data_IF_967519006233
#
_entry.id   IF_967519006233
#
_cell.length_a   1.000
_cell.length_b   1.000
_cell.length_c   1.000
_cell.angle_alpha   90.00
_cell.angle_beta   90.00
_cell.angle_gamma   90.00
#
_symmetry.space_group_name_H-M   'P 1'
#
loop_
_entity.id
_entity.type
_entity.pdbx_description
1 polymer ?
#
# COMPACT_ATOMS: atom_id res chain seq x y z
N UNK A 1 -5.93 10.90 -11.78
CA UNK A 1 -4.48 10.41 -11.15
C UNK A 1 -3.70 11.17 -10.33
N UNK A 2 -3.16 12.09 -11.13
CA UNK A 2 -2.17 13.19 -10.70
C UNK A 2 -2.65 14.05 -9.35
N UNK A 3 -3.91 14.11 -9.20
CA UNK A 3 -4.45 15.03 -7.77
C UNK A 3 -4.54 13.76 -6.92
N UNK A 4 -5.15 12.60 -7.26
CA UNK A 4 -5.12 11.91 -6.43
C UNK A 4 -3.96 10.95 -5.57
N UNK A 5 -2.70 11.02 -6.48
CA UNK A 5 -1.62 10.76 -5.77
C UNK A 5 -1.13 12.14 -5.03
N UNK A 6 -1.03 13.35 -5.56
CA UNK A 6 -0.91 14.77 -4.52
C UNK A 6 -1.67 14.76 -3.03
N UNK A 7 -2.66 14.19 -3.24
CA UNK A 7 -3.67 14.06 -2.24
C UNK A 7 -2.75 13.10 -0.96
N UNK A 8 -3.01 11.63 -1.77
CA UNK A 8 -1.85 10.67 -0.53
C UNK A 8 -0.80 11.78 -0.14
N UNK A 9 0.14 11.93 -1.35
CA UNK A 9 1.57 12.46 -0.47
C UNK A 9 1.30 13.49 0.41
N UNK A 10 0.21 14.37 0.54
CA UNK A 10 -0.28 15.42 0.94
C UNK A 10 -0.48 14.99 2.82
N UNK A 11 -0.90 13.89 2.38
CA UNK A 11 -1.35 13.53 3.44
C UNK A 11 -1.18 11.86 4.28
N UNK A 12 0.00 11.27 3.28
CA UNK A 12 0.88 10.16 4.08
C UNK A 12 1.43 10.27 5.64
N UNK A 13 1.61 11.43 6.35
CA UNK A 13 2.07 11.65 7.20
C UNK A 13 1.24 12.22 8.25
N UNK A 14 -0.31 12.96 7.74
CA UNK A 14 -0.72 13.39 8.07
C UNK A 14 -1.61 13.13 9.37
N UNK A 15 -2.83 13.25 9.55
CA UNK A 15 -4.56 12.50 10.46
C UNK A 15 -4.73 11.26 9.67
N UNK A 16 -5.11 10.45 10.23
CA UNK A 16 -5.69 9.48 9.81
C UNK A 16 -7.23 9.62 9.13
N UNK A 17 -7.95 10.59 10.14
CA UNK A 17 -9.16 10.83 9.94
C UNK A 17 -9.33 12.07 8.64
N UNK A 18 -8.30 12.99 8.06
CA UNK A 18 -8.12 13.87 7.32
C UNK A 18 -7.98 13.02 6.28
N UNK A 19 -7.48 11.78 6.05
CA UNK A 19 -6.77 11.53 4.99
C UNK A 19 -7.90 10.39 4.07
N UNK A 20 -8.75 10.00 5.64
CA UNK A 20 -9.93 9.28 5.07
C UNK A 20 -11.54 9.72 4.70
N UNK A 21 -11.19 11.31 5.25
CA UNK A 21 -12.29 12.63 4.68
C UNK A 21 -11.99 12.91 3.30
N UNK A 22 -10.54 12.88 3.31
CA UNK A 22 -10.44 13.70 1.70
C UNK A 22 -10.41 12.25 0.45
N UNK A 23 -10.02 11.32 1.01
CA UNK A 23 -10.44 9.92 -0.06
C UNK A 23 -11.91 9.90 0.18
N UNK A 24 -12.79 9.96 0.50
CA UNK A 24 -14.05 9.66 0.93
C UNK A 24 -14.74 10.68 -0.69
N UNK A 25 -14.36 11.93 -0.82
CA UNK A 25 -14.13 12.58 -2.03
C UNK A 25 -13.47 12.94 -2.72
N UNK A 26 -12.75 12.15 -3.03
CA UNK A 26 -11.90 12.08 -4.39
C UNK A 26 -12.47 11.50 -5.56
N UNK A 27 -11.95 12.26 -6.81
CA UNK A 27 -13.06 11.65 -7.87
C UNK A 27 -12.19 10.00 -8.29
N UNK A 28 -11.29 9.67 -8.30
CA UNK A 28 -10.79 8.35 -8.70
C UNK A 28 -11.66 7.45 -7.75
N UNK A 29 -11.55 7.29 -6.10
CA UNK A 29 -12.42 6.88 -5.63
C UNK A 29 -13.86 6.73 -5.95
N UNK A 30 -14.44 8.22 -6.03
CA UNK A 30 -15.73 8.42 -6.21
C UNK A 30 -16.04 7.20 -7.56
N UNK A 31 -15.19 7.23 -8.56
CA UNK A 31 -15.78 6.54 -9.58
C UNK A 31 -14.87 5.18 -9.33
N UNK A 32 -14.05 4.85 -8.53
CA UNK A 32 -13.64 3.24 -8.88
C UNK A 32 -14.54 2.54 -7.72
N UNK A 33 -15.33 3.33 -6.76
CA UNK A 33 -16.19 2.27 -5.43
C UNK A 33 -17.97 2.86 -6.26
N UNK A 34 -17.95 3.23 -6.64
CA UNK A 34 -19.38 3.67 -7.55
C UNK A 34 -20.12 4.44 -6.38
N UNK A 35 -19.01 5.52 -5.98
CA UNK A 35 -20.17 6.48 -5.09
C UNK A 35 -20.31 7.72 -5.90
N UNK A 36 -20.21 8.06 -7.34
CA UNK A 36 -19.97 9.24 -7.94
C UNK A 36 -21.66 8.84 -8.78
N UNK A 37 -22.49 10.25 -8.45
CA UNK A 37 -23.91 10.20 -8.79
C UNK A 37 -24.48 9.60 -7.66
N UNK A 38 -24.23 9.00 -6.29
CA UNK A 38 -24.58 8.22 -5.71
C UNK A 38 -25.88 9.09 -4.95
N UNK A 39 -27.16 9.00 -4.84
CA UNK A 39 -28.43 9.74 -4.94
C UNK A 39 -28.98 8.86 -3.75
N UNK A 40 -29.96 9.40 -3.21
CA UNK A 40 -31.05 9.41 -2.38
C UNK A 40 -32.55 9.26 -2.91
N UNK A 41 -32.90 10.06 -4.03
CA UNK A 41 -33.54 10.35 -4.56
C UNK A 41 -33.47 9.87 -5.97
N UNK A 42 -34.05 10.03 -6.62
CA UNK A 42 -34.83 9.72 -8.29
C UNK A 42 -34.94 11.19 -8.77
N UNK A 43 -34.74 11.24 -9.91
CA UNK A 43 -34.72 12.47 -10.76
C UNK A 43 -36.22 13.24 -10.06
N UNK A 44 -37.34 12.31 -10.00
CA UNK A 44 -38.86 12.75 -9.36
C UNK A 44 -39.10 13.11 -7.93
N UNK A 45 -37.62 13.10 -7.50
CA UNK A 45 -37.78 13.37 -6.14
C UNK A 45 -38.16 12.14 -5.15
N UNK A 46 -39.07 10.79 -5.63
CA UNK A 46 -38.83 9.77 -4.83
C UNK A 46 -37.44 8.83 -4.00
N UNK A 47 -37.19 8.84 -2.71
CA UNK A 47 -36.68 7.86 -2.30
C UNK A 47 -36.16 6.49 -3.01
N UNK A 48 -34.86 6.10 -3.32
CA UNK A 48 -34.31 5.24 -4.11
C UNK A 48 -33.12 4.79 -2.74
N UNK A 49 -32.87 3.63 -2.43
CA UNK A 49 -31.56 3.13 -2.07
C UNK A 49 -30.48 3.54 -2.82
N UNK A 50 -29.75 4.55 -1.66
CA UNK A 50 -28.33 4.56 -2.45
C UNK A 50 -27.11 3.67 -2.67
N UNK A 51 -26.34 3.88 -3.12
CA UNK A 51 -25.36 2.60 -3.31
C UNK A 51 -24.31 2.10 -2.12
N UNK A 52 -24.28 1.32 -1.82
CA UNK A 52 -23.53 0.90 -0.66
C UNK A 52 -21.90 0.30 -0.96
N UNK A 53 -21.29 -0.05 -2.05
CA UNK A 53 -20.16 -0.04 -2.29
C UNK A 53 -19.17 0.43 -1.94
N UNK A 54 -19.19 1.35 -1.86
CA UNK A 54 -18.13 2.56 -0.97
C UNK A 54 -18.27 2.50 0.30
N UNK A 55 -19.54 2.98 1.24
CA UNK A 55 -19.77 2.59 2.61
C UNK A 55 -19.39 0.89 3.09
N UNK A 56 -19.54 0.00 2.04
CA UNK A 56 -18.95 -1.19 2.79
C UNK A 56 -17.53 -0.99 2.66
N UNK A 57 -16.66 -0.64 1.62
CA UNK A 57 -15.35 -0.74 1.47
C UNK A 57 -14.74 -0.02 2.50
N UNK A 58 -15.13 1.51 2.91
CA UNK A 58 -14.89 2.17 3.53
C UNK A 58 -15.06 1.77 4.96
N UNK A 59 -15.78 0.77 5.55
CA UNK A 59 -16.36 0.08 6.88
C UNK A 59 -14.94 -1.27 6.91
N UNK A 60 -14.97 -1.96 5.58
CA UNK A 60 -14.51 -3.48 5.61
C UNK A 60 -12.80 -3.18 5.33
N UNK A 61 -12.55 -2.68 4.39
CA UNK A 61 -10.60 -2.23 3.89
C UNK A 61 -10.36 -1.09 4.20
N UNK A 62 -10.92 -0.04 4.63
CA UNK A 62 -10.38 1.40 4.69
C UNK A 62 -9.81 1.25 6.22
N UNK A 63 -11.24 1.75 6.84
CA UNK A 63 -10.72 1.90 8.33
C UNK A 63 -10.80 0.60 9.52
N UNK A 64 -12.03 -0.25 9.62
CA UNK A 64 -12.47 -0.80 11.00
C UNK A 64 -12.36 -2.81 10.70
N UNK A 65 -12.04 -3.21 9.41
CA UNK A 65 -12.40 -4.47 8.87
C UNK A 65 -13.81 -5.19 9.42
N UNK A 66 -13.75 -6.11 8.87
CA UNK A 66 -15.10 -6.75 9.63
C UNK A 66 -15.34 -7.56 10.75
N UNK A 67 -14.02 -8.34 11.27
CA UNK A 67 -14.00 -8.23 12.34
C UNK A 67 -13.91 -7.67 13.67
N UNK A 68 -14.39 -7.71 14.81
CA UNK A 68 -14.12 -6.49 16.13
C UNK A 68 -12.76 -7.30 16.63
N UNK A 69 -11.75 -6.17 16.83
CA UNK A 69 -10.53 -6.41 17.48
C UNK A 69 -10.44 -5.91 18.98
N UNK A 70 -9.44 -6.90 19.73
CA UNK A 70 -8.65 -5.97 20.74
C UNK A 70 -7.87 -5.14 20.42
N UNK A 71 -6.87 -4.64 20.95
CA UNK A 71 -5.90 -3.06 21.42
C UNK A 71 -4.22 -4.08 20.31
N UNK A 72 -4.55 -5.45 20.54
CA UNK A 72 -3.23 -6.21 20.28
C UNK A 72 -4.01 -7.08 19.03
N UNK A 73 -4.74 -6.17 18.19
CA UNK A 73 -4.94 -7.04 16.91
C UNK A 73 -5.53 -8.22 16.92
N UNK A 74 -5.91 -9.10 17.45
CA UNK A 74 -6.87 -10.20 18.09
C UNK A 74 -7.94 -9.91 17.75
N UNK A 75 -8.90 -10.95 17.17
CA UNK A 75 -10.59 -10.51 17.39
C UNK A 75 -11.14 -10.84 18.54
N UNK A 76 -11.98 -10.62 19.22
CA UNK A 76 -12.87 -10.23 20.15
C UNK A 76 -13.67 -11.44 19.43
N UNK A 77 -14.12 -12.23 20.80
CA UNK A 77 -15.26 -13.69 20.95
C UNK A 77 -16.43 -12.94 21.83
N UNK A 78 -17.25 -13.87 21.49
CA UNK A 78 -18.36 -14.14 22.57
C UNK A 78 -18.22 -15.48 23.43
N UNK A 79 -19.28 -15.75 23.94
CA UNK A 79 -19.33 -16.72 25.39
C UNK A 79 -18.80 -17.94 24.30
N UNK A 80 -20.09 -17.60 23.33
CA UNK A 80 -19.64 -19.27 22.43
C UNK A 80 -18.33 -19.28 22.23
N UNK A 81 -17.89 -18.52 21.96
CA UNK A 81 -16.32 -18.56 20.94
C UNK A 81 -16.24 -17.88 20.19
N UNK A 82 -17.68 -17.39 18.77
CA UNK A 82 -17.42 -16.63 17.40
C UNK A 82 -17.27 -15.75 18.06
N UNK A 83 -16.22 -15.22 16.24
CA UNK A 83 -16.17 -13.74 16.55
C UNK A 83 -17.02 -12.58 16.29
N UNK A 84 -17.48 -11.27 16.85
CA UNK A 84 -18.10 -10.72 16.87
C UNK A 84 -17.73 -9.88 15.28
N UNK A 85 -18.77 -9.42 14.84
CA UNK A 85 -18.36 -8.64 13.49
C UNK A 85 -18.58 -6.74 14.18
N UNK A 86 -17.59 -5.93 13.12
CA UNK A 86 -17.71 -4.30 13.74
C UNK A 86 -19.11 -3.93 13.12
N UNK A 87 -19.96 -3.83 12.47
CA UNK A 87 -20.48 -3.39 11.54
C UNK A 87 -21.52 -4.36 11.18
N UNK A 88 -22.80 -3.74 11.43
CA UNK A 88 -24.04 -4.85 10.49
C UNK A 88 -24.38 -3.96 8.97
N UNK A 89 -25.06 -4.91 8.37
CA UNK A 89 -25.45 -4.05 7.03
C UNK A 89 -26.46 -3.14 6.91
N UNK A 90 -27.18 -2.95 8.46
CA UNK A 90 -27.56 -1.71 8.65
C UNK A 90 -27.00 -0.25 8.45
N UNK A 91 -25.90 -0.72 9.27
CA UNK A 91 -24.67 0.21 9.69
C UNK A 91 -24.15 1.00 8.28
N UNK A 92 -24.06 -0.30 7.55
CA UNK A 92 -23.43 0.01 5.90
C UNK A 92 -24.56 0.92 5.13
N UNK A 93 -25.71 0.71 5.06
CA UNK A 93 -26.95 1.33 4.76
C UNK A 93 -26.88 2.55 5.12
N UNK A 94 -26.95 3.12 6.66
CA UNK A 94 -27.35 4.19 7.19
C UNK A 94 -26.16 5.14 7.02
N UNK A 95 -24.70 4.65 6.41
CA UNK A 95 -23.34 5.55 6.17
C UNK A 95 -23.61 5.31 4.75
N UNK A 96 -24.01 4.75 3.46
CA UNK A 96 -24.28 4.64 2.07
C UNK A 96 -25.54 5.75 1.87
N UNK A 97 -25.97 5.93 2.95
CA UNK A 97 -27.14 7.71 2.87
C UNK A 97 -26.67 8.68 3.12
N UNK A 98 -25.61 8.61 4.46
CA UNK A 98 -24.72 9.75 4.77
C UNK A 98 -23.59 10.18 3.64
N UNK A 99 -23.37 9.24 3.09
CA UNK A 99 -22.14 9.09 1.96
C UNK A 99 -22.72 9.89 0.48
N UNK A 100 -24.27 10.38 0.21
CA UNK A 100 -24.91 10.92 -1.15
C UNK A 100 -24.77 11.96 -1.43
N UNK A 101 -24.77 12.63 -2.47
CA UNK A 101 -24.77 14.17 -2.96
C UNK A 101 -23.03 14.39 -3.43
N UNK A 102 -22.44 13.14 -3.44
CA UNK A 102 -20.85 13.87 -4.25
C UNK A 102 -21.17 13.87 -5.73
N UNK A 103 -20.31 13.95 -6.48
CA UNK A 103 -20.65 13.79 -7.88
C UNK A 103 -19.09 14.60 -8.78
N UNK A 104 -18.78 13.45 -9.31
CA UNK A 104 -18.23 14.24 -10.78
C UNK A 104 -18.01 15.00 -11.89
N UNK A 105 -18.32 16.55 -11.95
CA UNK A 105 -18.95 17.13 -12.86
C UNK A 105 -18.38 17.06 -14.40
N UNK A 106 -17.34 16.86 -14.75
CA UNK A 106 -16.56 16.75 -15.46
C UNK A 106 -15.61 15.71 -15.42
N UNK A 107 -15.91 14.41 -16.82
CA UNK A 107 -14.83 13.75 -16.89
C UNK A 107 -13.97 13.65 -17.81
N UNK A 108 -13.99 14.64 -18.93
CA UNK A 108 -13.13 15.18 -19.35
C UNK A 108 -11.72 16.04 -18.41
N UNK A 109 -12.08 16.85 -17.70
CA UNK A 109 -11.07 17.86 -17.07
C UNK A 109 -10.81 17.42 -15.47
N UNK A 110 -11.43 16.02 -15.54
CA UNK A 110 -11.33 15.56 -13.88
C UNK A 110 -11.19 16.91 -12.57
N UNK A 111 -11.92 17.59 -12.53
CA UNK A 111 -12.01 18.86 -11.87
C UNK A 111 -12.41 18.49 -10.46
N UNK A 112 -11.95 19.25 -9.62
CA UNK A 112 -12.55 18.46 -8.30
C UNK A 112 -14.35 17.76 -7.58
N UNK A 113 -14.64 16.77 -7.30
CA UNK A 113 -15.51 16.88 -6.85
C UNK A 113 -16.30 17.67 -6.28
N UNK A 114 -17.45 17.41 -6.74
CA UNK A 114 -18.69 18.64 -5.95
C UNK A 114 -19.84 17.95 -5.47
N UNK A 115 -20.27 18.63 -4.13
CA UNK A 115 -22.07 18.22 -3.67
C UNK A 115 -22.83 18.48 -4.07
N UNK A 116 -24.21 18.18 -4.92
CA UNK A 116 -25.36 18.11 -4.94
C UNK A 116 -26.25 17.95 -4.00
N UNK A 117 -27.11 18.87 -3.30
CA UNK A 117 -28.01 18.77 -2.40
C UNK A 117 -28.86 17.91 -2.42
N UNK A 118 -29.77 18.17 -4.03
CA UNK A 118 -30.64 17.60 -4.31
C UNK A 118 -30.54 15.79 -4.20
N UNK A 119 -28.93 15.29 -4.28
CA UNK A 119 -29.06 14.11 -4.54
C UNK A 119 -28.85 13.55 -3.02
N UNK A 120 -28.46 14.44 -1.70
CA UNK A 120 -28.30 14.28 -0.40
C UNK A 120 -29.36 13.40 0.41
N UNK A 121 -29.46 12.72 1.14
CA UNK A 121 -30.27 12.31 2.02
C UNK A 121 -30.44 13.12 3.80
N UNK A 122 -30.54 14.10 3.60
CA UNK A 122 -30.79 15.28 4.70
C UNK A 122 -31.16 14.60 6.23
N UNK A 123 -32.04 13.78 6.36
CA UNK A 123 -32.48 12.62 7.77
C UNK A 123 -31.41 12.26 8.66
N UNK A 124 -31.34 12.66 9.77
CA UNK A 124 -30.53 11.83 10.89
C UNK A 124 -30.25 10.19 10.54
N UNK A 125 -29.30 9.87 10.51
CA UNK A 125 -28.76 8.21 10.48
C UNK A 125 -28.01 7.79 11.51
N UNK A 126 -28.15 6.62 12.00
CA UNK A 126 -27.91 5.97 12.93
C UNK A 126 -27.01 4.18 12.45
N UNK A 127 -25.89 4.44 12.92
CA UNK A 127 -25.00 3.82 12.84
C UNK A 127 -23.69 3.28 13.65
N UNK A 128 -23.37 1.98 13.62
CA UNK A 128 -22.05 1.88 15.02
C UNK A 128 -22.66 2.13 16.25
N UNK A 129 -23.55 2.29 16.58
CA UNK A 129 -23.87 2.79 17.88
C UNK A 129 -24.30 4.12 17.94
N UNK A 130 -24.31 4.85 17.08
CA UNK A 130 -24.02 6.27 17.17
C UNK A 130 -25.25 7.11 16.65
N UNK A 131 -25.71 8.01 16.70
CA UNK A 131 -26.52 8.89 15.50
C UNK A 131 -25.97 10.52 15.55
N UNK A 132 -25.74 10.69 13.98
CA UNK A 132 -25.69 11.82 13.07
C UNK A 132 -26.93 12.65 13.30
N UNK A 133 -26.87 14.01 13.27
CA UNK A 133 -27.72 14.91 12.74
C UNK A 133 -28.13 14.85 11.50
N UNK A 134 -29.00 14.84 10.90
CA UNK A 134 -29.31 15.16 9.54
C UNK A 134 -28.62 16.59 9.05
N UNK A 135 -28.70 16.83 7.81
CA UNK A 135 -27.58 17.95 7.29
C UNK A 135 -28.44 17.95 5.93
N UNK A 136 -28.98 19.90 5.95
CA UNK A 136 -29.61 19.87 4.42
C UNK A 136 -28.70 20.56 3.91
N UNK A 137 -28.97 21.21 2.72
CA UNK A 137 -28.59 22.29 1.74
C UNK A 137 -27.11 22.06 1.50
N UNK A 138 -25.76 22.85 2.06
CA UNK A 138 -24.57 22.60 1.19
C UNK A 138 -24.01 22.44 2.83
N UNK A 139 -24.68 22.28 3.61
CA UNK A 139 -23.73 21.84 4.96
C UNK A 139 -24.08 19.86 4.97
N UNK A 140 -24.72 19.24 3.97
CA UNK A 140 -24.92 18.33 3.82
C UNK A 140 -23.57 17.00 3.30
N UNK A 141 -22.59 18.52 3.03
CA UNK A 141 -21.21 17.93 2.51
C UNK A 141 -20.24 17.46 3.69
N UNK A 142 -20.58 17.64 4.95
CA UNK A 142 -20.17 17.96 6.17
C UNK A 142 -20.49 16.78 7.04
N UNK A 143 -21.64 15.60 6.62
CA UNK A 143 -22.09 14.18 6.75
C UNK A 143 -20.64 13.24 6.72
N UNK A 144 -19.66 13.54 5.58
CA UNK A 144 -18.46 13.16 5.66
C UNK A 144 -17.55 13.12 6.99
N UNK A 145 -17.49 14.49 7.19
CA UNK A 145 -16.62 13.87 8.54
C UNK A 145 -17.35 13.55 9.94
N UNK A 146 -18.75 13.55 9.88
CA UNK A 146 -19.51 13.09 10.92
C UNK A 146 -19.15 11.66 11.16
N UNK A 147 -19.37 11.34 9.81
CA UNK A 147 -19.28 9.41 9.74
C UNK A 147 -17.99 9.05 10.03
N UNK A 148 -16.78 9.93 9.41
CA UNK A 148 -15.05 9.62 9.67
C UNK A 148 -14.88 9.60 11.03
N UNK A 149 -15.58 10.57 11.97
CA UNK A 149 -15.54 11.20 13.29
C UNK A 149 -15.78 9.69 14.12
N UNK A 150 -17.28 9.07 13.92
CA UNK A 150 -17.52 8.06 14.63
C UNK A 150 -16.65 6.73 14.08
N UNK A 151 -16.41 6.47 13.01
CA UNK A 151 -15.63 5.29 12.78
C UNK A 151 -14.26 5.87 13.82
N UNK A 152 -13.86 6.73 13.50
CA UNK A 152 -12.54 6.95 14.43
C UNK A 152 -12.26 6.82 15.82
N UNK A 153 -13.34 6.74 16.21
CA UNK A 153 -14.10 6.53 18.28
C UNK A 153 -14.03 5.16 18.19
N UNK A 154 -14.07 4.23 16.94
CA UNK A 154 -14.62 2.51 17.16
C UNK A 154 -13.35 2.07 17.69
N UNK A 155 -13.93 0.63 18.50
CA UNK A 155 -12.66 0.44 19.36
C UNK A 155 -11.75 -0.69 18.39
N UNK A 156 -11.73 -0.92 17.37
CA UNK A 156 -11.35 -1.51 16.49
C UNK A 156 -10.04 -0.47 15.64
N UNK A 157 -10.76 0.31 15.00
CA UNK A 157 -10.01 1.14 14.27
C UNK A 157 -8.57 1.94 14.69
N UNK A 158 -8.12 1.57 15.84
CA UNK A 158 -6.31 1.67 15.94
C UNK A 158 -5.89 0.39 16.10
N UNK A 159 -6.19 -0.60 15.93
CA UNK A 159 -5.54 -2.13 16.13
C UNK A 159 -5.82 -2.74 14.80
N UNK A 160 -6.68 -2.07 14.06
CA UNK A 160 -6.76 -2.61 12.76
C UNK A 160 -5.74 -1.72 11.78
N UNK A 161 -6.05 -0.55 11.87
CA UNK A 161 -5.08 0.14 11.12
C UNK A 161 -3.58 0.18 11.53
N UNK A 162 -3.41 -0.22 12.38
CA UNK A 162 -1.73 -0.12 13.26
C UNK A 162 -1.38 -1.79 12.56
N UNK A 163 -2.29 -2.76 12.66
CA UNK A 163 -1.61 -3.94 11.97
C UNK A 163 -1.29 -3.85 10.68
N UNK A 164 -2.38 -3.69 9.82
CA UNK A 164 -1.73 -3.03 8.30
C UNK A 164 -0.58 -2.51 7.96
N UNK A 165 -0.22 -1.32 8.71
CA UNK A 165 0.77 -0.50 8.54
C UNK A 165 1.83 -1.35 8.68
N UNK A 166 1.83 -2.11 10.13
CA UNK A 166 2.85 -3.36 10.72
C UNK A 166 3.12 -3.91 9.61
N UNK A 167 2.06 -4.62 8.80
CA UNK A 167 2.12 -5.64 7.83
C UNK A 167 2.82 -5.08 5.94
N UNK A 168 2.88 -3.81 6.55
CA UNK A 168 3.22 -3.34 4.92
C UNK A 168 4.87 -2.99 5.22
N UNK A 169 5.00 -2.49 6.31
CA UNK A 169 6.13 -1.38 6.59
C UNK A 169 7.30 -2.12 7.12
N UNK A 170 6.53 -3.43 8.19
CA UNK A 170 7.78 -3.94 9.13
C UNK A 170 7.50 -5.42 8.70
N UNK A 171 6.79 -6.21 9.01
CA UNK A 171 6.75 -7.83 9.24
C UNK A 171 5.13 -8.16 8.31
N UNK A 172 5.24 -9.37 7.99
CA UNK A 172 3.51 -9.92 7.34
C UNK A 172 2.68 -10.47 8.83
N UNK A 173 3.53 -10.84 10.02
CA UNK A 173 3.06 -11.57 10.84
C UNK A 173 3.46 -10.82 12.28
N UNK A 174 3.20 -9.55 12.25
CA UNK A 174 3.50 -8.76 13.65
C UNK A 174 3.12 -9.15 15.14
N UNK A 175 3.81 -9.61 15.96
CA UNK A 175 3.39 -9.75 17.38
C UNK A 175 2.32 -9.21 17.56
N UNK A 176 1.05 -9.69 18.89
CA UNK A 176 0.06 -8.83 19.37
C UNK A 176 0.67 -7.91 20.13
N UNK A 177 2.09 -8.17 21.17
CA UNK A 177 2.49 -6.83 21.63
C UNK A 177 2.63 -6.07 20.62
N UNK A 178 3.20 -5.86 19.30
CA UNK A 178 3.71 -5.27 18.45
C UNK A 178 2.56 -4.60 18.46
N UNK A 179 1.19 -5.21 17.98
CA UNK A 179 0.31 -4.13 17.42
C UNK A 179 -0.31 -3.52 18.45
N UNK A 180 -0.64 -3.84 19.61
CA UNK A 180 -0.67 -3.23 20.79
C UNK A 180 0.02 -2.26 21.46
N UNK A 181 1.14 -2.09 20.97
CA UNK A 181 2.25 -0.90 21.51
C UNK A 181 1.69 0.39 20.32
N UNK A 182 1.98 0.06 19.10
CA UNK A 182 1.76 0.84 17.72
C UNK A 182 0.23 1.29 18.12
N UNK A 183 -0.95 0.34 18.08
CA UNK A 183 -2.26 0.79 18.38
C UNK A 183 -2.43 2.15 19.12
N UNK A 184 -1.22 1.81 20.60
CA UNK A 184 -1.95 2.41 21.61
C UNK A 184 -1.07 3.59 21.33
N UNK A 185 -0.37 3.92 20.57
CA UNK A 185 0.12 5.54 20.16
C UNK A 185 -0.72 5.54 19.01
N UNK A 186 -1.16 5.25 18.08
CA UNK A 186 -2.40 5.46 17.02
C UNK A 186 -3.60 6.31 17.76
N UNK A 187 -3.77 5.79 18.31
CA UNK A 187 -5.26 5.59 19.36
C UNK A 187 -5.10 7.56 20.34
N UNK A 188 -3.87 7.74 20.82
CA UNK A 188 -3.38 8.67 21.97
C UNK A 188 -2.84 9.20 21.07
N UNK A 189 -2.59 9.73 19.41
CA UNK A 189 -2.16 10.77 18.72
C UNK A 189 -3.18 10.65 18.07
N UNK A 190 -4.34 10.80 18.28
CA UNK A 190 -5.52 10.80 17.86
C UNK A 190 -6.06 10.82 15.88
N UNK A 191 -5.24 9.21 15.91
CA UNK A 191 -5.18 8.74 14.30
C UNK A 191 -3.54 9.64 13.81
N UNK A 192 -2.27 10.08 14.47
CA UNK A 192 -1.40 10.57 13.49
C UNK A 192 -0.69 9.75 13.08
N UNK A 193 -0.64 9.72 11.45
CA UNK A 193 -0.26 8.90 11.05
C UNK A 193 1.78 8.97 11.47
N UNK A 194 2.36 10.06 10.93
CA UNK A 194 3.53 10.14 11.68
C UNK A 194 4.24 9.19 12.56
N UNK A 195 3.44 9.86 13.77
CA UNK A 195 3.37 9.53 15.38
C UNK A 195 3.07 7.44 15.13
N UNK A 196 2.51 7.24 14.51
CA UNK A 196 2.64 5.94 14.26
C UNK A 196 3.59 5.18 13.61
N UNK A 197 3.87 5.40 12.24
CA UNK A 197 4.87 5.15 11.45
C UNK A 197 6.60 5.09 12.27
N UNK A 198 6.58 6.26 13.09
CA UNK A 198 7.90 6.63 14.20
C UNK A 198 7.80 5.01 15.00
N UNK A 199 6.55 5.18 15.46
CA UNK A 199 6.32 3.76 16.91
C UNK A 199 6.68 2.78 15.84
N UNK A 200 6.46 2.22 14.59
CA UNK A 200 6.52 1.30 14.12
C UNK A 200 8.22 1.39 13.74
N UNK A 201 8.88 2.07 13.44
CA UNK A 201 10.16 1.92 12.74
C UNK A 201 11.27 2.38 13.85
N UNK A 202 10.79 2.46 15.17
CA UNK A 202 11.38 2.62 16.42
C UNK A 202 11.69 1.53 17.33
N UNK A 203 10.25 0.49 17.29
CA UNK A 203 10.34 -0.68 17.97
C UNK A 203 11.16 -1.56 18.32
N UNK A 204 11.86 -2.54 19.17
CA UNK A 204 12.66 -3.21 18.93
C UNK A 204 12.05 -4.64 18.47
N UNK A 205 10.98 -4.77 18.24
CA UNK A 205 10.45 -6.14 17.10
C UNK A 205 10.94 -5.79 15.92
N UNK A 206 11.02 -4.65 15.37
CA UNK A 206 11.42 -3.85 14.14
C UNK A 206 12.82 -4.55 13.46
N UNK A 207 14.02 -4.36 14.29
CA UNK A 207 14.95 -5.06 14.44
C UNK A 207 15.11 -6.29 15.00
N UNK A 208 14.61 -7.35 14.86
CA UNK A 208 14.88 -8.68 15.45
C UNK A 208 15.00 -9.39 14.05
N UNK A 209 16.27 -9.82 14.67
CA UNK A 209 16.06 -10.91 13.46
C UNK A 209 15.43 -12.09 12.50
N UNK A 210 14.30 -12.40 13.14
CA UNK A 210 13.24 -12.81 12.69
C UNK A 210 12.30 -12.17 11.62
N UNK A 211 12.63 -10.80 11.80
CA UNK A 211 11.61 -10.06 11.05
C UNK A 211 12.72 -10.03 9.86
N UNK A 212 13.78 -9.93 9.82
CA UNK A 212 15.06 -9.81 8.72
C UNK A 212 14.56 -10.45 7.33
N UNK A 213 14.73 -10.43 6.03
CA UNK A 213 14.07 -11.68 5.42
C UNK A 213 12.71 -12.08 5.33
N UNK A 214 11.52 -11.14 5.90
CA UNK A 214 10.55 -12.37 6.37
C UNK A 214 9.35 -11.91 5.20
N UNK A 215 9.44 -10.88 4.15
CA UNK A 215 8.72 -10.20 3.42
C UNK A 215 9.75 -10.38 1.83
N UNK A 216 8.43 -10.55 1.19
CA UNK A 216 8.80 -11.00 -0.52
C UNK A 216 9.03 -9.26 -0.75
N UNK A 217 9.65 -9.17 -1.53
CA UNK A 217 9.43 -7.74 -2.50
C UNK A 217 8.22 -8.19 -3.64
N UNK A 218 7.54 -6.53 -3.68
CA UNK A 218 6.89 -6.62 -4.82
C UNK A 218 7.13 -6.39 -6.00
N UNK A 219 7.08 -6.40 -7.07
CA UNK A 219 6.99 -6.42 -8.72
C UNK A 219 8.20 -4.72 -8.73
N UNK A 220 6.97 -4.15 -8.05
CA UNK A 220 7.74 -2.48 -7.95
C UNK A 220 8.80 -2.37 -7.35
N UNK A 221 8.79 -2.92 -5.95
CA UNK A 221 9.93 -2.66 -4.93
C UNK A 221 11.08 -3.45 -5.39
N UNK A 222 10.98 -4.83 -6.48
CA UNK A 222 12.06 -5.36 -7.16
C UNK A 222 12.87 -3.88 -8.21
N UNK A 223 12.21 -3.69 -8.83
CA UNK A 223 12.60 -3.18 -10.23
C UNK A 223 12.71 -2.04 -9.96
N UNK A 224 12.04 -0.91 -9.28
CA UNK A 224 12.39 0.54 -9.12
C UNK A 224 13.74 0.46 -8.08
N UNK A 225 13.63 -0.32 -6.87
CA UNK A 225 14.68 -0.47 -6.01
C UNK A 225 16.03 -0.72 -6.46
N UNK A 226 16.51 -1.46 -7.54
CA UNK A 226 17.35 -1.92 -8.32
C UNK A 226 17.79 -0.97 -9.17
N UNK A 227 16.86 -0.25 -9.79
CA UNK A 227 16.96 1.23 -10.62
C UNK A 227 17.76 2.14 -10.03
N UNK A 228 17.27 2.45 -8.47
CA UNK A 228 17.67 3.46 -7.64
C UNK A 228 19.29 2.69 -6.75
N UNK A 229 19.27 1.55 -6.76
CA UNK A 229 19.80 1.45 -5.89
C UNK A 229 21.55 1.45 -6.66
N UNK A 230 21.54 1.03 -8.26
CA UNK A 230 22.94 1.41 -8.74
C UNK A 230 22.94 2.60 -9.63
N UNK A 231 21.65 3.69 -9.35
CA UNK A 231 21.43 5.12 -10.12
C UNK A 231 21.68 4.74 -11.75
N UNK A 232 20.72 3.71 -11.66
CA UNK A 232 20.36 3.27 -13.16
C UNK A 232 19.59 4.45 -14.11
N UNK A 233 19.93 5.13 -15.28
CA UNK A 233 18.84 5.53 -15.91
C UNK A 233 17.76 5.16 -16.47
N UNK A 234 16.57 5.83 -16.76
CA UNK A 234 15.44 4.77 -17.19
C UNK A 234 14.22 5.67 -17.26
N UNK A 235 13.24 5.50 -19.00
CA UNK A 235 12.61 6.30 -18.87
C UNK A 235 11.11 6.05 -18.62
N UNK A 236 11.48 4.73 -17.65
CA UNK A 236 10.04 4.21 -16.97
C UNK A 236 9.38 3.24 -17.76
N UNK A 237 9.53 2.95 -19.19
CA UNK A 237 8.97 1.76 -20.01
C UNK A 237 9.50 0.14 -19.72
N UNK A 238 10.92 0.31 -19.51
CA UNK A 238 10.93 -1.31 -19.04
C UNK A 238 10.52 -1.63 -17.59
N UNK A 239 10.32 -0.82 -16.22
CA UNK A 239 9.68 -1.22 -15.34
C UNK A 239 8.42 -1.27 -15.80
N UNK A 240 7.51 -0.48 -16.07
CA UNK A 240 6.23 -0.57 -16.18
C UNK A 240 5.84 -1.58 -16.98
N UNK A 241 6.35 -1.83 -18.15
CA UNK A 241 6.54 -3.68 -18.87
C UNK A 241 5.87 -4.57 -18.40
N UNK A 242 7.44 -4.95 -17.23
CA UNK A 242 7.39 -5.85 -16.59
C UNK A 242 6.48 -5.84 -15.13
N UNK A 243 5.94 -4.92 -15.11
CA UNK A 243 5.08 -4.38 -13.80
C UNK A 243 3.30 -5.32 -14.20
N UNK A 244 3.55 -4.88 -15.48
CA UNK A 244 1.90 -5.31 -17.14
C UNK A 244 2.39 -6.84 -17.08
N UNK A 245 3.30 -7.73 -16.82
CA UNK A 245 3.68 -9.13 -17.01
C UNK A 245 3.65 -9.95 -15.76
N UNK A 246 4.11 -9.18 -14.92
CA UNK A 246 3.67 -9.93 -13.30
C UNK A 246 2.56 -9.66 -13.06
N UNK A 247 1.57 -8.65 -13.68
CA UNK A 247 -0.13 -8.34 -13.14
C UNK A 247 -0.19 -7.44 -12.53
N UNK A 248 1.21 -6.47 -12.18
CA UNK A 248 1.30 -5.45 -10.89
C UNK A 248 0.87 -4.36 -11.81
N UNK A 249 0.26 -3.89 -12.48
CA UNK A 249 0.44 -2.63 -13.38
C UNK A 249 -0.48 -1.47 -12.26
N UNK A 250 0.14 -0.48 -11.84
CA UNK A 250 0.28 0.63 -11.13
C UNK A 250 -1.07 0.87 -11.55
N UNK A 251 -2.17 1.19 -10.34
CA UNK A 251 -3.45 1.81 -10.34
C UNK A 251 -4.32 0.70 -11.12
N UNK A 252 -3.87 -0.52 -11.46
CA UNK A 252 -5.07 -1.52 -12.04
C UNK A 252 -4.95 -2.71 -11.76
N UNK A 253 -5.42 -2.77 -9.47
CA UNK A 253 -5.29 -3.87 -9.19
C UNK A 253 -6.50 -5.05 -9.64
N UNK A 254 -6.02 -6.60 -9.46
CA UNK A 254 -7.45 -7.00 -9.95
C UNK A 254 -8.47 -7.35 -9.05
N UNK A 255 -8.63 -6.77 -7.51
CA UNK A 255 -9.86 -6.21 -7.21
C UNK A 255 -9.81 -5.42 -6.28
N UNK A 256 -10.89 -5.41 -4.82
CA UNK A 256 -10.59 -4.33 -4.03
C UNK A 256 -9.97 -4.87 -3.21
N UNK A 257 -8.80 -5.63 -3.20
CA UNK A 257 -8.34 -5.68 -2.20
C UNK A 257 -6.53 -5.95 -2.54
N UNK A 258 -6.40 -5.28 -3.45
CA UNK A 258 -5.34 -4.94 -4.12
C UNK A 258 -4.68 -5.71 -4.90
N UNK A 259 -3.42 -6.04 -5.31
CA UNK A 259 -2.64 -7.07 -5.85
C UNK A 259 -2.49 -8.02 -4.99
N UNK A 260 -2.73 -7.83 -3.50
CA UNK A 260 -2.62 -9.00 -2.89
C UNK A 260 -3.15 -8.78 -0.95
N UNK A 261 -3.70 -9.45 0.08
CA UNK A 261 -3.97 -9.01 0.74
C UNK A 261 -3.02 -8.56 1.50
N UNK A 262 -2.98 -7.97 3.17
CA UNK A 262 -1.85 -7.55 4.09
C UNK A 262 -1.49 -8.97 4.94
N UNK A 263 -0.31 -9.36 4.84
CA UNK A 263 0.17 -10.29 5.21
C UNK A 263 0.30 -11.50 4.70
N UNK A 264 0.10 -11.04 3.54
CA UNK A 264 0.15 -12.21 2.23
C UNK A 264 0.62 -11.71 0.76
N UNK A 265 1.61 -11.04 1.31
CA UNK A 265 2.95 -10.90 0.40
C UNK A 265 3.42 -12.43 -0.46
N UNK A 266 3.42 -13.40 0.30
CA UNK A 266 4.24 -14.63 -0.28
C UNK A 266 3.28 -14.93 -1.45
N UNK A 267 1.84 -14.99 -1.82
CA UNK A 267 1.04 -15.36 -2.50
C UNK A 267 1.71 -15.21 -3.89
N UNK A 268 2.51 -13.74 -4.07
CA UNK A 268 3.08 -13.31 -5.15
C UNK A 268 4.18 -13.99 -5.35
N UNK A 269 4.89 -15.18 -5.56
CA UNK A 269 6.08 -16.05 -5.27
C UNK A 269 5.26 -17.45 -6.50
N UNK A 270 5.10 -17.14 -7.44
CA UNK A 270 4.52 -18.09 -8.35
C UNK A 270 5.98 -18.66 -9.14
N UNK A 271 5.74 -19.91 -10.12
CA UNK A 271 7.33 -20.36 -11.20
C UNK A 271 7.02 -19.15 -12.20
N UNK A 272 5.87 -18.50 -12.52
CA UNK A 272 5.91 -17.71 -13.53
C UNK A 272 6.45 -16.28 -13.05
N UNK A 273 6.26 -15.89 -12.30
CA UNK A 273 6.68 -14.78 -11.17
C UNK A 273 7.90 -14.97 -11.34
N UNK A 274 8.79 -15.99 -10.72
CA UNK A 274 9.97 -15.98 -10.40
C UNK A 274 10.88 -15.65 -11.76
N UNK A 275 10.44 -16.34 -12.92
CA UNK A 275 10.60 -16.11 -14.63
C UNK A 275 10.28 -14.73 -15.00
N UNK A 276 9.37 -13.97 -14.68
CA UNK A 276 9.62 -12.55 -14.47
C UNK A 276 10.50 -11.93 -14.07
N UNK A 277 10.81 -12.38 -12.87
CA UNK A 277 11.75 -11.25 -12.33
C UNK A 277 13.35 -12.06 -12.69
N UNK A 278 13.25 -13.15 -13.47
CA UNK A 278 14.95 -13.27 -14.05
C UNK A 278 14.96 -12.93 -14.69
N UNK A 279 13.73 -12.70 -15.58
CA UNK A 279 14.07 -11.96 -17.06
C UNK A 279 14.11 -10.59 -17.47
N UNK A 280 13.24 -9.68 -16.17
CA UNK A 280 13.63 -8.44 -15.79
C UNK A 280 15.57 -8.23 -15.21
N UNK A 281 15.68 -9.57 -14.90
CA UNK A 281 17.08 -9.36 -14.15
C UNK A 281 17.97 -8.92 -15.54
N UNK A 282 17.52 -10.06 -16.29
CA UNK A 282 18.32 -10.53 -17.92
C UNK A 282 18.42 -8.44 -18.66
N UNK A 283 17.73 -8.51 -18.38
CA UNK A 283 17.07 -6.84 -19.62
C UNK A 283 17.83 -5.71 -19.15
N UNK A 284 18.12 -5.70 -17.10
CA UNK A 284 17.98 -4.42 -16.67
C UNK A 284 20.25 -4.50 -16.68
N UNK A 285 20.46 -6.34 -16.63
CA UNK A 285 22.26 -6.44 -16.87
C UNK A 285 22.43 -5.92 -18.41
N UNK A 286 21.52 -6.13 -19.28
CA UNK A 286 22.19 -5.90 -20.78
C UNK A 286 22.51 -4.18 -21.53
N UNK A 287 23.13 -4.42 -22.44
CA UNK A 287 23.46 -3.12 -22.84
C UNK A 287 22.92 -2.38 -23.95
N UNK A 288 22.14 -3.66 -24.11
CA UNK A 288 21.08 -2.91 -25.21
C UNK A 288 20.24 -2.27 -24.84
N UNK A 289 19.67 -1.01 -25.44
CA UNK A 289 18.17 -0.95 -24.87
C UNK A 289 17.39 -0.09 -26.51
N UNK A 290 16.36 -0.42 -26.32
CA UNK A 290 15.19 0.04 -27.21
C UNK A 290 14.03 0.44 -26.03
N UNK A 291 12.80 0.93 -27.37
CA UNK A 291 11.64 1.49 -26.81
C UNK A 291 11.12 0.45 -25.39
N UNK A 292 11.22 -0.90 -25.37
CA UNK A 292 10.71 -1.34 -24.18
C UNK A 292 12.02 -1.73 -22.75
N UNK A 293 12.98 -2.04 -23.35
CA UNK A 293 14.32 -1.53 -22.80
C UNK A 293 15.10 -0.86 -22.75
N UNK A 294 14.42 0.56 -22.03
CA UNK A 294 14.42 1.69 -21.68
C UNK A 294 15.90 2.05 -20.85
N UNK A 295 16.27 0.99 -19.69
CA UNK A 295 16.74 0.99 -18.46
C UNK A 295 18.23 0.41 -18.20
N UNK A 296 19.15 0.73 -18.06
CA UNK A 296 20.49 0.63 -17.89
C UNK A 296 20.97 1.22 -16.88
N UNK A 297 22.07 0.93 -16.18
CA UNK A 297 23.15 1.37 -15.75
C UNK A 297 24.69 1.56 -15.92
N UNK A 298 25.31 2.17 -15.35
CA UNK A 298 26.96 2.74 -15.82
C UNK A 298 27.89 1.50 -14.74
N UNK A 299 27.67 0.44 -15.37
CA UNK A 299 29.40 -0.32 -14.57
C UNK A 299 30.33 -0.08 -14.25
N UNK A 300 30.51 0.85 -15.65
CA UNK A 300 32.14 1.43 -15.67
C UNK A 300 32.30 2.63 -14.54
N UNK A 301 31.04 3.61 -14.83
CA UNK A 301 31.08 4.51 -13.62
C UNK A 301 31.12 4.02 -12.45
N UNK A 302 30.39 3.08 -11.57
CA UNK A 302 30.64 2.54 -10.57
C UNK A 302 31.63 1.65 -10.15
N UNK A 303 32.64 1.16 -10.89
CA UNK A 303 33.91 0.33 -10.87
C UNK A 303 35.04 2.22 -10.96
N UNK A 304 34.89 3.20 -11.96
CA UNK A 304 35.71 4.01 -11.48
C UNK A 304 35.63 4.70 -10.18
N UNK A 305 34.33 5.33 -9.96
CA UNK A 305 33.83 5.84 -9.00
C UNK A 305 34.13 5.68 -7.47
N UNK A 306 33.89 4.05 -7.38
CA UNK A 306 34.55 3.47 -5.95
C UNK A 306 35.97 2.88 -5.89
N UNK A 307 36.61 2.82 -7.07
CA UNK A 307 38.26 2.22 -7.31
C UNK A 307 38.17 0.89 -7.00
N UNK A 308 37.53 -0.06 -6.94
CA UNK A 308 37.44 -1.18 -6.17
C UNK A 308 38.92 -2.22 -6.74
N UNK A 309 39.46 -2.80 -5.98
CA UNK A 309 41.02 -3.55 -5.34
C UNK A 309 40.60 -4.86 -5.76
N UNK A 310 39.35 -5.49 -5.36
CA UNK A 310 39.67 -6.67 -4.69
C UNK A 310 37.85 -7.21 -4.89
N UNK A 311 37.37 -8.17 -6.09
CA UNK A 311 35.97 -8.80 -5.88
C UNK A 311 35.15 -8.72 -4.72
N UNK A 312 35.36 -8.99 -3.24
CA UNK A 312 35.03 -9.03 -1.91
C UNK A 312 34.45 -7.45 -1.57
N UNK A 313 35.35 -6.21 -2.20
CA UNK A 313 34.13 -4.92 -2.01
C UNK A 313 33.49 -4.91 -3.10
N UNK A 314 33.30 -5.42 -4.12
CA UNK A 314 32.53 -5.00 -4.93
C UNK A 314 31.20 -5.90 -4.60
N UNK A 315 31.61 -6.80 -4.05
CA UNK A 315 30.27 -7.82 -3.49
C UNK A 315 29.54 -6.97 -2.27
N UNK A 316 30.63 -6.66 -1.42
CA UNK A 316 30.29 -5.77 -0.27
C UNK A 316 29.00 -5.13 -0.83
N UNK A 317 29.80 -4.28 -1.65
CA UNK A 317 29.08 -2.75 -2.37
C UNK A 317 27.68 -2.88 -2.68
N UNK A 318 27.42 -4.26 -3.48
CA UNK A 318 26.14 -4.53 -4.16
C UNK A 318 25.44 -5.60 -3.26
N UNK A 319 26.13 -5.90 -2.31
CA UNK A 319 25.24 -6.35 -1.08
C UNK A 319 24.27 -5.12 -0.21
N UNK A 320 24.70 -4.21 -0.16
CA UNK A 320 24.76 -2.87 0.40
C UNK A 320 24.05 -2.19 -0.16
N UNK A 321 24.16 -2.16 -1.84
CA UNK A 321 23.04 -1.40 -2.66
C UNK A 321 21.57 -2.34 -2.46
N UNK A 322 21.64 -3.34 -2.75
CA UNK A 322 20.54 -4.18 -3.20
C UNK A 322 19.83 -4.88 -2.03
N UNK A 323 20.54 -5.29 -1.21
CA UNK A 323 20.04 -6.47 0.22
C UNK A 323 19.90 -5.62 1.21
N UNK A 324 18.96 -6.10 1.84
CA UNK A 324 18.06 -5.79 3.77
C UNK A 324 19.53 -6.47 4.47
N UNK A 325 19.95 -7.26 3.71
CA UNK A 325 21.32 -8.11 4.73
C UNK A 325 22.15 -8.98 3.84
N UNK A 326 23.48 -9.42 4.43
CA UNK A 326 24.41 -10.06 3.30
C UNK A 326 23.61 -11.30 2.36
N UNK A 327 24.73 -11.70 1.75
CA UNK A 327 24.37 -13.14 0.51
C UNK A 327 24.59 -13.85 1.98
N UNK A 328 24.32 -15.35 2.10
CA UNK A 328 24.30 -16.16 2.55
C UNK A 328 25.60 -16.41 2.02
N UNK A 329 26.70 -17.14 2.76
CA UNK A 329 28.32 -17.44 2.55
C UNK A 329 28.04 -18.10 1.26
N UNK A 330 27.52 -19.53 1.20
CA UNK A 330 27.71 -20.01 -0.29
C UNK A 330 27.22 -19.17 -1.59
N UNK A 331 26.02 -18.30 -1.29
CA UNK A 331 25.98 -17.68 -2.42
C UNK A 331 26.73 -16.57 -2.86
N UNK A 332 27.74 -16.17 -1.64
CA UNK A 332 28.68 -14.79 -1.77
C UNK A 332 29.54 -15.51 -2.58
N UNK A 333 30.10 -16.31 -1.49
CA UNK A 333 31.10 -17.08 -2.47
C UNK A 333 31.30 -17.34 -3.99
N UNK A 334 30.50 -17.47 -4.33
CA UNK A 334 29.77 -17.98 -5.84
C UNK A 334 29.71 -16.50 -6.43
N UNK A 335 29.62 -15.49 -6.03
CA UNK A 335 29.51 -14.46 -6.87
C UNK A 335 30.93 -13.63 -6.92
N UNK A 336 31.33 -14.06 -5.26
CA UNK A 336 33.11 -13.60 -5.47
C UNK A 336 34.12 -14.19 -6.68
N UNK A 337 33.79 -15.65 -6.54
CA UNK A 337 34.26 -16.65 -7.31
C UNK A 337 34.02 -16.45 -9.16
N UNK A 338 32.93 -15.70 -9.22
CA UNK A 338 32.86 -15.64 -10.76
C UNK A 338 33.46 -14.02 -11.27
N UNK A 339 34.28 -13.64 -10.59
CA UNK A 339 34.88 -12.26 -11.01
C UNK A 339 36.45 -13.00 -11.39
N UNK A 340 36.85 -14.03 -10.94
CA UNK A 340 38.06 -14.86 -11.91
C UNK A 340 38.95 -13.79 -11.28
N UNK A 341 38.83 -13.13 -10.27
CA UNK A 341 40.03 -11.93 -9.72
C UNK A 341 40.05 -10.92 -10.57
N UNK A 342 38.98 -10.28 -11.75
CA UNK A 342 39.16 -9.45 -12.55
C UNK A 342 37.89 -8.78 -12.39
N UNK A 343 38.17 -7.28 -12.48
CA UNK A 343 36.64 -6.62 -12.05
C UNK A 343 37.08 -5.83 -13.61
N UNK A 344 35.94 -6.17 -14.00
CA UNK A 344 35.12 -5.37 -15.36
C UNK A 344 33.70 -5.09 -15.72
N UNK A 345 33.71 -3.94 -16.26
CA UNK A 345 32.05 -3.36 -16.25
C UNK A 345 30.92 -5.09 -16.62
N UNK A 346 31.24 -5.85 -17.55
CA UNK A 346 30.72 -7.17 -17.59
C UNK A 346 30.62 -7.93 -16.29
N UNK A 347 31.59 -8.34 -15.81
CA UNK A 347 31.79 -8.75 -14.49
C UNK A 347 31.17 -7.94 -13.21
N UNK A 348 31.05 -6.94 -13.19
CA UNK A 348 29.69 -6.23 -12.73
C UNK A 348 28.86 -6.19 -12.84
N UNK A 349 28.25 -6.07 -14.02
CA UNK A 349 26.69 -6.65 -14.50
C UNK A 349 26.80 -8.35 -14.39
N UNK A 350 26.96 -9.25 -14.98
CA UNK A 350 26.93 -10.94 -14.02
C UNK A 350 26.63 -10.92 -12.78
N UNK A 351 27.56 -10.09 -12.07
CA UNK A 351 27.43 -9.62 -10.43
C UNK A 351 25.89 -9.73 -10.09
N UNK A 352 25.76 -8.40 -10.54
CA UNK A 352 24.51 -7.50 -10.07
C UNK A 352 23.14 -8.43 -10.64
N UNK A 353 23.28 -9.58 -12.32
CA UNK A 353 22.51 -10.81 -12.19
C UNK A 353 22.56 -11.32 -11.17
N UNK A 354 23.66 -12.30 -10.63
CA UNK A 354 23.70 -13.24 -10.03
C UNK A 354 23.14 -12.95 -8.62
N UNK A 355 22.81 -11.63 -8.51
CA UNK A 355 22.21 -11.38 -7.32
C UNK A 355 21.19 -11.05 -7.16
N UNK A 356 20.49 -10.72 -8.21
CA UNK A 356 19.28 -10.15 -8.82
C UNK A 356 17.77 -11.31 -8.65
N UNK A 357 18.83 -12.77 -9.25
CA UNK A 357 18.39 -13.87 -9.08
C UNK A 357 18.21 -14.86 -8.37
N UNK A 358 19.39 -14.05 -7.24
CA UNK A 358 18.94 -15.30 -5.90
C UNK A 358 17.97 -14.90 -5.07
N UNK A 359 17.62 -16.22 -4.10
CA UNK A 359 16.29 -15.83 -3.45
C UNK A 359 16.39 -14.72 -2.24
N UNK A 360 17.42 -13.78 -2.07
CA UNK A 360 18.18 -12.64 -1.15
C UNK A 360 18.13 -11.90 -1.59
N UNK A 361 17.28 -11.96 -2.83
CA UNK A 361 17.20 -9.84 -3.41
C UNK A 361 15.83 -10.26 -3.51
N UNK A 362 15.03 -11.34 -3.47
CA UNK A 362 13.62 -11.13 -3.21
C UNK A 362 12.48 -10.84 -2.16
N UNK A 363 13.57 -10.88 -1.36
CA UNK A 363 13.55 -10.84 0.06
C UNK A 363 13.75 -9.14 0.82
N UNK A 364 12.62 -8.68 1.88
CA UNK A 364 12.96 -7.75 2.50
C UNK A 364 13.05 -7.95 3.88
#
# INVERSE_FOLDING_TARGET
MHDYEEMLRRDALGNFRDLVADLTRDNAMLVYLDNNYNSAFDYDGNPVPPNENYARELLQLFTLGTQRLNMDGTPVRDESGNILPNYTEADVRAIAHALTGWYLEDYETFGPSKFYEGFHDPSPKTFLGTTIPGRSGADGAREVEDVVDVIMQQPSTAPYISKILLQKLATETPSPGYVERVATVFKNSDGNIKATVRAILTDPEFYADANVRTQFKTPIEQYVGAIRALDAESQGMSPLVWTLFTGHLPYFPPSVFSFYRPGKKGALVTASQVTFYDNFADDFVDTYTDDYTDTSFDAGAIIAAHNFKKPKKVVKFLEDALLTAPLQPETRQIVIDYFGGRITPEKLRGAVWLIMTSPEFQLN
#
